data_IF_149920741633
#
_entry.id   IF_149920741633
#
_cell.length_a   1.000
_cell.length_b   1.000
_cell.length_c   1.000
_cell.angle_alpha   90.00
_cell.angle_beta   90.00
_cell.angle_gamma   90.00
#
_symmetry.space_group_name_H-M   'P 1'
#
loop_
_entity.id
_entity.type
_entity.pdbx_description
1 polymer ?
#
# COMPACT_ATOMS: atom_id res chain seq x y z
N UNK A 1 6.99 14.10 3.88
CA UNK A 1 8.59 14.67 3.72
C UNK A 1 9.95 14.57 4.46
N UNK A 2 9.59 14.76 5.90
CA UNK A 2 10.66 14.75 6.65
C UNK A 2 11.60 13.22 6.74
N UNK A 3 10.69 12.07 6.62
CA UNK A 3 11.41 11.01 6.59
C UNK A 3 12.16 10.76 5.03
N UNK A 4 11.75 11.55 4.23
CA UNK A 4 12.44 11.46 2.53
C UNK A 4 14.28 11.71 3.11
N UNK A 5 14.31 12.91 3.69
CA UNK A 5 15.78 13.06 4.12
C UNK A 5 16.90 11.80 4.34
N UNK A 6 15.95 10.84 5.45
CA UNK A 6 16.89 9.93 5.84
C UNK A 6 16.59 8.60 4.97
N UNK A 7 15.89 8.72 4.07
CA UNK A 7 15.72 7.88 2.85
C UNK A 7 16.77 8.01 1.75
N UNK A 8 16.85 9.00 1.25
CA UNK A 8 17.48 9.71 0.19
C UNK A 8 18.52 10.62 0.10
N UNK A 9 18.44 11.35 1.47
CA UNK A 9 19.65 12.14 1.28
C UNK A 9 20.22 11.87 3.07
N UNK A 10 20.42 13.41 3.42
CA UNK A 10 20.72 13.73 4.81
C UNK A 10 19.81 13.79 6.23
N UNK A 11 19.83 12.95 6.92
CA UNK A 11 18.74 12.86 7.87
C UNK A 11 19.04 14.19 8.98
N UNK A 12 19.84 14.97 8.73
CA UNK A 12 20.40 15.72 9.38
C UNK A 12 19.49 17.47 9.20
N UNK A 13 19.25 17.21 7.80
CA UNK A 13 18.43 18.15 7.56
C UNK A 13 16.92 18.68 7.97
N UNK A 14 16.62 17.62 8.26
CA UNK A 14 14.85 17.40 8.81
C UNK A 14 15.01 17.96 10.20
N UNK A 15 16.11 17.64 11.54
CA UNK A 15 16.36 18.34 12.10
C UNK A 15 16.94 19.44 12.05
N UNK A 16 17.49 20.16 11.48
CA UNK A 16 17.86 21.63 11.32
C UNK A 16 16.37 22.43 10.97
N UNK A 17 15.33 21.62 10.39
CA UNK A 17 14.04 22.22 10.05
C UNK A 17 13.42 22.39 11.10
N UNK A 18 13.29 21.25 12.02
CA UNK A 18 12.74 21.40 13.40
C UNK A 18 13.21 22.21 14.12
N UNK A 19 14.37 22.22 14.45
CA UNK A 19 15.22 23.97 15.25
C UNK A 19 15.52 24.65 14.80
N UNK A 20 15.68 25.12 13.70
CA UNK A 20 15.94 26.59 13.06
C UNK A 20 14.44 27.20 13.39
N UNK A 21 15.62 28.88 13.99
CA UNK A 21 14.18 30.12 14.31
C UNK A 21 14.23 30.49 13.17
N UNK A 22 15.07 30.18 11.85
CA UNK A 22 14.88 31.70 10.98
C UNK A 22 13.83 31.05 9.89
N UNK A 23 13.07 31.89 9.83
CA UNK A 23 12.12 31.34 8.87
C UNK A 23 12.16 31.17 7.41
N UNK A 24 13.29 32.36 7.00
CA UNK A 24 13.83 32.22 5.16
C UNK A 24 14.43 30.46 4.95
N UNK A 25 15.77 30.51 6.25
CA UNK A 25 16.18 29.17 6.47
C UNK A 25 15.07 28.37 6.30
N UNK A 26 13.98 27.82 7.36
CA UNK A 26 13.25 27.06 7.34
C UNK A 26 12.66 26.97 5.67
N UNK A 27 12.61 27.97 4.85
CA UNK A 27 11.28 27.48 3.93
C UNK A 27 12.58 26.95 2.83
N UNK A 28 13.51 27.19 2.94
CA UNK A 28 14.81 26.78 2.23
C UNK A 28 14.65 25.23 2.01
N UNK A 29 15.10 25.08 3.63
CA UNK A 29 14.94 23.33 3.96
C UNK A 29 14.04 23.00 3.44
N UNK A 30 12.53 23.61 3.74
CA UNK A 30 11.13 22.60 3.33
C UNK A 30 11.14 22.76 1.86
N UNK A 31 11.77 23.44 1.13
CA UNK A 31 11.92 23.09 -0.25
C UNK A 31 12.77 22.04 -0.58
N UNK A 32 13.77 22.06 -0.02
CA UNK A 32 14.53 20.97 -0.54
C UNK A 32 14.42 19.74 -0.29
N UNK A 33 13.81 19.70 1.17
CA UNK A 33 12.68 18.32 1.55
C UNK A 33 11.86 18.13 0.57
N UNK A 34 10.81 18.89 -0.40
CA UNK A 34 9.84 18.76 -1.21
C UNK A 34 10.59 18.08 -2.07
N UNK A 35 11.56 18.40 -2.69
CA UNK A 35 12.19 18.01 -4.15
C UNK A 35 13.04 16.70 -3.47
N UNK A 36 13.13 16.51 -2.60
CA UNK A 36 14.03 14.84 -1.85
C UNK A 36 12.88 13.88 -2.08
N UNK A 37 11.95 14.24 -1.35
CA UNK A 37 10.21 13.46 -1.46
C UNK A 37 9.74 13.01 -2.62
N UNK A 38 9.82 14.51 -3.48
CA UNK A 38 9.10 13.88 -5.03
C UNK A 38 9.91 12.91 -5.55
N UNK A 39 11.78 13.02 -5.86
CA UNK A 39 12.50 11.82 -6.12
C UNK A 39 12.16 10.73 -5.42
N UNK A 40 12.21 10.47 -4.31
CA UNK A 40 11.65 9.38 -3.47
C UNK A 40 10.52 8.72 -4.15
N UNK A 41 9.14 9.34 -4.15
CA UNK A 41 8.29 9.21 -5.16
C UNK A 41 8.41 8.39 -6.43
N UNK A 42 9.31 9.09 -6.99
CA UNK A 42 9.82 8.60 -8.85
C UNK A 42 10.37 7.21 -8.34
N UNK A 43 11.66 7.56 -7.62
CA UNK A 43 12.16 5.93 -7.29
C UNK A 43 10.98 4.70 -6.68
N UNK A 44 10.69 5.27 -6.06
CA UNK A 44 9.28 4.45 -5.80
C UNK A 44 8.46 3.32 -6.57
N UNK A 45 8.06 4.75 -7.36
CA UNK A 45 6.94 4.27 -8.30
C UNK A 45 8.02 3.45 -9.08
N UNK A 46 8.77 3.69 -9.61
CA UNK A 46 9.28 3.12 -10.74
C UNK A 46 9.85 1.21 -10.04
N UNK A 47 10.28 1.27 -8.80
CA UNK A 47 10.66 0.35 -8.15
C UNK A 47 9.87 -0.61 -7.97
N UNK A 48 8.13 0.02 -7.46
CA UNK A 48 7.22 -0.78 -7.49
C UNK A 48 6.66 -1.08 -8.58
N UNK A 49 7.07 -0.75 -10.27
CA UNK A 49 6.69 -1.65 -11.14
C UNK A 49 7.40 -2.30 -11.76
N UNK A 50 8.69 -2.35 -11.02
CA UNK A 50 9.70 -3.28 -11.92
C UNK A 50 9.11 -4.67 -10.64
N UNK A 51 9.44 -4.15 -9.58
CA UNK A 51 9.20 -5.69 -7.86
C UNK A 51 7.79 -6.17 -9.06
N UNK A 52 6.83 -5.35 -8.82
CA UNK A 52 5.15 -6.24 -9.45
C UNK A 52 5.30 -6.67 -10.77
N UNK A 53 6.17 -6.81 -11.60
CA UNK A 53 6.77 -7.26 -12.87
C UNK A 53 7.30 -8.32 -12.60
N UNK A 54 8.52 -8.43 -11.89
CA UNK A 54 9.09 -9.74 -11.19
C UNK A 54 8.76 -10.51 -10.91
N UNK A 55 7.29 -10.00 -9.64
CA UNK A 55 6.17 -11.49 -9.23
C UNK A 55 6.02 -12.13 -10.18
N UNK A 56 5.08 -11.44 -11.27
CA UNK A 56 4.19 -12.01 -12.55
C UNK A 56 4.98 -12.64 -13.25
N UNK A 57 6.17 -12.68 -13.80
CA UNK A 57 7.44 -13.03 -14.19
C UNK A 57 7.92 -14.45 -13.71
N UNK A 58 8.89 -14.34 -12.36
CA UNK A 58 10.18 -15.25 -11.41
C UNK A 58 9.32 -15.89 -10.46
N UNK A 59 8.13 -15.68 -9.82
CA UNK A 59 7.45 -16.20 -9.07
C UNK A 59 6.40 -17.23 -9.16
N UNK A 60 6.26 -17.77 -8.20
CA UNK A 60 5.33 -19.32 -8.81
C UNK A 60 4.18 -19.19 -7.52
N UNK A 61 3.29 -18.07 -7.68
CA UNK A 61 2.50 -17.67 -6.51
C UNK A 61 1.48 -19.35 -6.17
N UNK A 62 1.74 -20.04 -7.25
CA UNK A 62 0.90 -20.95 -6.62
C UNK A 62 1.08 -22.39 -5.74
N UNK A 63 3.14 -21.97 -5.63
CA UNK A 63 3.53 -23.01 -4.83
C UNK A 63 4.62 -22.22 -3.61
N UNK A 64 4.55 -20.77 -4.23
CA UNK A 64 5.60 -20.03 -2.96
C UNK A 64 4.91 -19.00 -2.23
N UNK A 65 4.64 -19.57 -1.26
CA UNK A 65 3.71 -18.64 0.01
C UNK A 65 4.66 -16.79 0.46
N UNK A 66 5.80 -17.24 0.08
CA UNK A 66 6.10 -15.87 -0.13
C UNK A 66 7.17 -15.40 -1.14
N UNK A 67 7.52 -13.69 -1.07
CA UNK A 67 7.69 -13.17 -2.17
C UNK A 67 9.47 -12.26 -1.42
N UNK A 68 10.30 -13.32 -2.74
CA UNK A 68 11.80 -12.41 -2.20
C UNK A 68 11.97 -12.20 -3.53
N UNK A 69 12.49 -11.13 -3.82
CA UNK A 69 13.08 -10.31 -4.60
C UNK A 69 14.43 -9.32 -4.64
N UNK A 70 15.14 -9.12 -5.66
CA UNK A 70 16.46 -8.75 -5.36
C UNK A 70 16.58 -8.24 -6.67
N UNK A 71 17.30 -6.55 -6.26
CA UNK A 71 17.51 -5.79 -7.97
C UNK A 71 18.76 -5.23 -7.72
N UNK A 72 19.83 -5.08 -8.38
CA UNK A 72 20.96 -4.20 -8.41
C UNK A 72 20.80 -2.77 -8.42
N UNK A 73 19.62 -2.80 -9.18
CA UNK A 73 18.94 -0.90 -9.51
C UNK A 73 18.37 -0.59 -8.03
N UNK A 74 18.05 -1.48 -7.17
CA UNK A 74 17.06 -1.04 -6.26
C UNK A 74 17.78 -0.20 -5.13
N UNK A 75 16.99 0.67 -4.67
CA UNK A 75 17.62 1.39 -3.67
C UNK A 75 17.60 1.39 -2.43
N UNK A 76 18.48 1.02 -1.53
CA UNK A 76 17.79 0.61 -0.28
C UNK A 76 17.06 1.59 1.02
N UNK A 77 17.34 2.99 0.68
CA UNK A 77 16.29 3.60 1.08
C UNK A 77 14.61 3.45 1.43
N UNK A 78 14.23 2.71 -0.02
CA UNK A 78 13.19 2.49 -0.42
C UNK A 78 12.35 1.28 -0.70
N UNK A 79 13.54 0.14 -0.49
CA UNK A 79 13.24 -0.98 -0.57
C UNK A 79 11.55 -1.54 0.54
N UNK A 80 11.85 -0.43 1.66
CA UNK A 80 10.50 -1.30 2.81
C UNK A 80 9.32 -0.93 2.41
N UNK A 81 9.59 0.53 1.55
CA UNK A 81 7.48 0.86 0.53
C UNK A 81 7.53 0.11 -0.26
N UNK A 82 8.19 -0.43 -0.92
CA UNK A 82 8.22 -1.14 -1.76
C UNK A 82 7.44 -2.45 -1.51
N UNK A 83 8.28 -3.51 0.05
CA UNK A 83 7.89 -4.66 0.58
C UNK A 83 6.79 -3.99 0.80
N UNK A 84 5.89 -3.18 1.41
CA UNK A 84 4.80 -2.98 2.04
C UNK A 84 3.64 -2.89 1.22
N UNK A 85 4.03 -2.38 -0.12
CA UNK A 85 3.12 -2.52 -1.21
C UNK A 85 3.24 -4.07 -1.59
N UNK A 86 3.76 -4.60 -2.11
CA UNK A 86 3.85 -6.26 -2.61
C UNK A 86 3.05 -6.88 -1.34
N UNK A 87 3.50 -6.85 -0.38
CA UNK A 87 2.56 -7.44 0.55
C UNK A 87 1.03 -6.98 0.97
N UNK A 88 0.80 -5.89 0.65
CA UNK A 88 -0.55 -5.38 0.74
C UNK A 88 -1.51 -5.97 -1.05
N UNK A 89 -0.68 -6.02 -2.19
CA UNK A 89 -0.82 -6.55 -3.12
C UNK A 89 -1.38 -7.71 -3.38
N UNK A 90 -0.64 -8.96 -2.87
CA UNK A 90 -0.46 -10.22 -2.84
C UNK A 90 -0.52 -10.43 -1.31
N UNK A 91 -0.76 -10.09 -0.14
CA UNK A 91 -0.82 -10.80 0.89
C UNK A 91 -0.05 -12.15 0.84
N UNK A 92 1.53 -11.62 1.32
CA UNK A 92 2.06 -12.58 1.06
C UNK A 92 3.76 -12.32 2.23
N UNK A 93 4.59 -12.87 2.81
CA UNK A 93 5.20 -12.24 3.34
C UNK A 93 6.47 -11.85 2.46
N UNK A 94 7.02 -10.80 2.85
CA UNK A 94 7.80 -10.60 1.30
C UNK A 94 8.99 -9.44 1.78
N UNK A 95 9.92 -9.66 0.92
CA UNK A 95 11.48 -9.35 0.96
C UNK A 95 12.11 -8.63 -0.21
N UNK A 96 12.22 -7.67 -0.29
CA UNK A 96 12.87 -6.42 -0.97
C UNK A 96 14.18 -6.03 -0.45
N UNK A 97 15.16 -6.73 -1.57
CA UNK A 97 16.14 -6.60 -1.64
C UNK A 97 17.22 -5.58 -2.69
N UNK A 98 17.79 -4.87 -2.20
CA UNK A 98 18.84 -4.27 -2.98
C UNK A 98 20.08 -4.98 -2.39
N UNK A 99 20.36 -4.91 -4.04
CA UNK A 99 22.23 -5.60 -4.10
C UNK A 99 23.16 -4.72 -4.56
N UNK A 100 24.21 -4.06 -3.68
CA UNK A 100 24.93 -3.64 -3.73
C UNK A 100 26.39 -4.55 -3.79
N UNK A 101 27.70 -3.93 -4.25
CA UNK A 101 28.85 -4.19 -4.29
C UNK A 101 29.66 -4.70 -3.17
N UNK A 102 29.36 -3.79 -2.22
CA UNK A 102 29.26 -3.82 -0.67
C UNK A 102 28.13 -5.23 0.17
N UNK A 103 27.84 -5.95 -0.26
CA UNK A 103 26.62 -6.94 -0.04
C UNK A 103 25.09 -6.56 -0.11
N UNK A 104 24.23 -7.00 0.18
CA UNK A 104 23.10 -7.27 -0.07
C UNK A 104 22.30 -6.63 1.32
N UNK A 105 21.23 -5.88 1.43
CA UNK A 105 20.52 -5.23 2.06
C UNK A 105 18.71 -5.45 1.83
N UNK A 106 17.94 -5.86 3.24
CA UNK A 106 16.51 -6.67 2.81
C UNK A 106 16.29 -5.55 4.06
N UNK A 107 14.82 -5.55 3.30
CA UNK A 107 13.36 -4.92 4.08
C UNK A 107 12.12 -5.83 4.14
N UNK A 108 12.15 -6.38 5.24
CA UNK A 108 10.66 -7.65 4.96
C UNK A 108 9.31 -6.72 5.25
N UNK A 109 8.12 -7.02 4.82
CA UNK A 109 6.98 -7.15 5.80
C UNK A 109 6.52 -8.55 5.92
N UNK A 110 5.60 -8.02 6.48
CA UNK A 110 4.95 -9.98 7.43
C UNK A 110 3.60 -9.57 6.80
N UNK A 111 2.42 -10.64 7.16
CA UNK A 111 1.24 -10.68 6.85
C UNK A 111 0.81 -11.55 8.45
N UNK A 112 -0.65 -11.13 9.38
CA UNK A 112 -1.19 -11.60 9.99
C UNK A 112 -0.61 -13.00 10.73
N UNK A 113 -0.35 -13.46 11.58
CA UNK A 113 -0.10 -15.34 11.75
C UNK A 113 1.29 -15.20 11.41
N UNK A 114 2.07 -14.93 10.78
CA UNK A 114 3.12 -14.92 9.98
C UNK A 114 4.65 -13.85 11.23
N UNK A 115 5.25 -14.51 12.01
CA UNK A 115 6.43 -13.77 12.27
C UNK A 115 7.85 -13.67 11.73
N UNK A 116 8.25 -12.49 11.14
CA UNK A 116 9.19 -12.14 10.33
C UNK A 116 10.81 -12.20 10.95
N UNK A 117 11.00 -11.86 12.12
CA UNK A 117 12.17 -12.08 12.76
C UNK A 117 12.55 -13.71 13.30
N UNK A 118 11.44 -14.45 13.55
CA UNK A 118 11.15 -15.83 13.84
C UNK A 118 11.65 -16.47 12.49
N UNK A 119 11.20 -16.17 11.40
CA UNK A 119 11.34 -16.76 10.08
C UNK A 119 12.91 -16.92 9.81
N UNK A 120 13.91 -15.38 9.73
CA UNK A 120 14.57 -14.93 9.71
C UNK A 120 16.06 -15.26 10.86
N UNK A 121 15.31 -16.06 11.56
CA UNK A 121 16.01 -16.71 12.88
C UNK A 121 16.44 -17.87 12.07
N UNK A 122 15.58 -18.69 11.49
CA UNK A 122 15.76 -19.87 11.01
C UNK A 122 16.87 -20.09 9.60
N UNK A 123 16.83 -18.91 9.22
CA UNK A 123 17.71 -18.92 8.19
C UNK A 123 19.28 -18.34 8.64
N UNK A 124 19.58 -18.14 9.26
CA UNK A 124 20.77 -17.04 10.42
C UNK A 124 21.82 -17.22 9.14
N UNK A 125 22.03 -18.23 9.09
CA UNK A 125 23.28 -18.87 8.50
C UNK A 125 24.04 -18.55 7.13
N UNK A 126 23.06 -17.56 6.55
CA UNK A 126 22.89 -17.42 5.24
C UNK A 126 22.87 -15.60 5.40
N UNK A 127 22.64 -14.76 6.52
CA UNK A 127 22.47 -13.59 7.12
C UNK A 127 23.94 -13.52 7.68
N UNK A 128 24.31 -12.20 7.31
CA UNK A 128 25.49 -10.97 8.12
C UNK A 128 24.99 -10.26 9.53
N UNK A 129 23.75 -10.34 9.35
CA UNK A 129 22.94 -9.71 10.06
C UNK A 129 20.85 -9.25 9.96
N UNK A 130 20.06 -9.57 11.00
CA UNK A 130 18.95 -9.27 10.81
C UNK A 130 18.43 -8.39 12.33
N UNK A 131 17.36 -8.42 11.65
CA UNK A 131 16.57 -7.76 13.45
C UNK A 131 15.27 -6.94 13.17
N UNK A 132 14.41 -6.54 13.89
CA UNK A 132 13.15 -5.76 14.08
C UNK A 132 12.25 -6.36 14.89
N UNK A 133 10.87 -6.05 14.01
CA UNK A 133 9.35 -7.18 14.80
C UNK A 133 9.02 -7.66 13.84
N UNK A 134 7.89 -8.58 14.96
CA UNK A 134 7.42 -9.48 13.73
C UNK A 134 7.03 -9.36 12.39
N UNK A 135 6.54 -7.80 12.27
CA UNK A 135 5.45 -7.49 10.70
C UNK A 135 6.38 -6.85 10.06
N UNK A 136 7.42 -6.53 10.23
CA UNK A 136 8.67 -5.59 10.01
C UNK A 136 10.10 -5.73 9.90
N UNK A 137 10.92 -6.36 9.15
CA UNK A 137 12.73 -6.93 9.84
C UNK A 137 13.31 -5.83 8.86
N UNK A 138 14.60 -5.79 9.17
CA UNK A 138 15.59 -5.75 8.42
C UNK A 138 16.60 -7.14 8.24
N UNK A 139 17.42 -7.07 6.92
CA UNK A 139 18.64 -8.02 6.75
C UNK A 139 19.79 -7.25 5.84
N UNK A 140 21.02 -8.67 6.16
CA UNK A 140 21.77 -8.06 5.49
C UNK A 140 22.37 -9.65 5.24
N UNK A 141 23.14 -9.63 3.73
CA UNK A 141 23.64 -11.03 3.73
C UNK A 141 24.75 -10.40 2.43
N UNK A 142 26.00 -11.59 2.25
CA UNK A 142 26.90 -11.79 1.02
C UNK A 142 25.76 -11.90 -0.26
N UNK A 143 26.44 -11.85 -0.89
CA UNK A 143 25.56 -12.05 -3.01
C UNK A 143 25.49 -13.49 -3.04
N UNK A 144 26.59 -14.38 -2.55
CA UNK A 144 26.76 -15.74 -2.50
C UNK A 144 26.19 -16.90 -2.03
N UNK A 145 25.40 -15.88 -0.84
CA UNK A 145 24.56 -16.70 -0.14
C UNK A 145 22.92 -16.51 -0.33
N UNK A 146 22.84 -15.64 -1.05
CA UNK A 146 21.04 -15.25 -1.49
C UNK A 146 19.79 -15.85 -2.07
N UNK A 147 20.54 -17.15 -3.03
CA UNK A 147 20.05 -17.87 -3.56
C UNK A 147 19.59 -19.03 -2.28
N UNK A 148 20.59 -19.51 -1.41
CA UNK A 148 20.25 -20.62 -0.42
C UNK A 148 19.33 -20.03 0.54
N UNK A 149 19.23 -18.92 0.84
CA UNK A 149 18.95 -18.23 1.67
C UNK A 149 17.37 -17.85 1.23
N UNK A 150 16.87 -17.48 -0.31
CA UNK A 150 15.58 -17.47 -1.36
C UNK A 150 15.24 -18.96 -0.96
N UNK A 151 15.65 -19.90 -1.26
CA UNK A 151 15.25 -21.16 -1.01
C UNK A 151 14.29 -21.44 0.27
N UNK A 152 15.65 -21.42 1.75
CA UNK A 152 15.41 -21.84 2.85
C UNK A 152 14.17 -21.08 4.08
N UNK A 153 14.05 -19.66 2.75
CA UNK A 153 13.43 -18.72 3.44
C UNK A 153 11.80 -19.02 3.05
N UNK A 154 11.61 -19.48 1.71
CA UNK A 154 10.37 -20.12 1.05
C UNK A 154 10.15 -20.97 2.00
N UNK A 155 10.48 -22.14 2.12
CA UNK A 155 10.43 -23.69 2.87
C UNK A 155 9.43 -23.24 4.40
N UNK A 156 10.41 -22.20 5.04
CA UNK A 156 10.15 -21.59 6.42
C UNK A 156 8.57 -20.89 6.08
N UNK A 157 7.91 -20.29 5.03
CA UNK A 157 6.85 -19.75 4.53
C UNK A 157 5.81 -20.97 4.41
N UNK A 158 6.43 -21.64 3.42
CA UNK A 158 5.27 -22.59 2.79
C UNK A 158 5.04 -23.48 4.11
N UNK A 159 5.80 -23.93 4.93
CA UNK A 159 5.28 -24.31 6.37
C UNK A 159 4.55 -24.13 7.62
N UNK A 160 4.81 -22.48 6.70
CA UNK A 160 3.94 -21.99 8.70
C UNK A 160 2.59 -21.29 7.74
N UNK A 161 2.75 -20.46 6.46
CA UNK A 161 1.80 -19.81 6.03
C UNK A 161 0.59 -20.85 5.69
N UNK A 162 -0.63 -20.38 5.91
CA UNK A 162 -1.63 -21.18 5.42
C UNK A 162 -2.41 -20.29 3.99
N UNK A 163 -3.06 -21.17 3.31
CA UNK A 163 -3.63 -20.73 2.25
C UNK A 163 -4.28 -19.96 2.23
N UNK A 164 -5.53 -19.42 3.58
CA UNK A 164 -6.31 -18.29 3.50
C UNK A 164 -6.23 -17.52 4.48
N UNK A 165 -4.49 -17.18 4.70
CA UNK A 165 -3.92 -16.12 5.19
C UNK A 165 -3.23 -15.40 3.55
N UNK A 166 -3.33 -15.86 2.60
CA UNK A 166 -2.70 -15.37 0.92
C UNK A 166 -3.93 -14.88 0.46
N UNK A 167 -5.23 -14.86 1.18
CA UNK A 167 -6.45 -14.27 0.47
C UNK A 167 -6.52 -12.89 1.39
N UNK A 168 -6.13 -11.83 0.22
CA UNK A 168 -6.63 -10.39 0.56
C UNK A 168 -8.24 -10.67 1.22
N UNK A 169 -8.17 -9.69 2.79
CA UNK A 169 -9.61 -9.80 3.64
C UNK A 169 -9.77 -8.45 3.67
N UNK A 170 -10.96 -7.62 3.73
CA UNK A 170 -11.29 -6.03 4.25
C UNK A 170 -12.23 -6.43 5.24
N UNK A 171 -12.26 -5.71 6.78
CA UNK A 171 -12.62 -6.31 7.66
C UNK A 171 -13.82 -5.20 7.56
N UNK A 172 -14.84 -5.14 6.99
CA UNK A 172 -16.28 -4.23 7.12
C UNK A 172 -16.90 -4.11 7.84
N UNK A 173 -16.77 -2.84 8.39
CA UNK A 173 -17.84 -2.34 9.82
C UNK A 173 -19.32 -2.61 9.46
N UNK A 174 -19.49 -1.91 8.27
CA UNK A 174 -21.45 -1.95 8.29
C UNK A 174 -21.41 -2.21 6.76
N UNK A 175 -22.74 -2.27 6.60
CA UNK A 175 -23.44 -2.20 5.35
C UNK A 175 -24.26 -0.84 5.35
N UNK A 176 -23.78 -0.42 4.12
CA UNK A 176 -24.47 0.99 4.13
C UNK A 176 -25.63 1.38 3.37
N UNK A 177 -26.63 2.01 3.13
CA UNK A 177 -26.77 2.36 1.89
C UNK A 177 -26.73 4.06 1.06
N UNK A 178 -26.52 4.39 0.31
CA UNK A 178 -25.84 5.65 0.07
C UNK A 178 -27.09 6.95 0.37
N UNK A 179 -28.23 6.81 0.50
CA UNK A 179 -29.28 7.51 1.07
C UNK A 179 -29.08 7.73 2.63
N UNK A 180 -28.08 7.17 3.20
CA UNK A 180 -27.77 7.39 4.64
C UNK A 180 -26.81 8.16 4.61
N UNK A 181 -26.14 8.64 3.57
CA UNK A 181 -24.88 9.80 3.76
C UNK A 181 -25.45 10.79 3.27
N UNK A 182 -25.44 11.59 5.07
CA UNK A 182 -26.06 12.93 5.18
C UNK A 182 -25.12 13.45 6.11
N UNK A 183 -25.02 14.68 5.80
CA UNK A 183 -24.28 15.50 6.56
C UNK A 183 -24.16 15.05 8.57
N UNK A 184 -25.27 15.13 9.22
CA UNK A 184 -25.17 13.65 10.08
C UNK A 184 -24.52 12.57 10.35
N UNK A 185 -24.28 11.68 9.44
CA UNK A 185 -23.98 10.79 9.36
C UNK A 185 -21.99 10.98 9.02
N UNK A 186 -21.45 12.30 8.62
CA UNK A 186 -20.32 12.97 8.58
C UNK A 186 -19.95 13.31 9.88
N UNK A 187 -20.84 14.36 10.31
CA UNK A 187 -20.60 14.86 11.65
C UNK A 187 -20.08 13.34 12.69
N UNK A 188 -20.77 12.66 12.69
CA UNK A 188 -20.49 11.52 13.48
C UNK A 188 -19.46 11.26 13.37
N UNK A 189 -19.16 10.64 11.95
CA UNK A 189 -17.73 10.03 11.92
C UNK A 189 -16.54 10.70 12.06
N UNK A 190 -16.81 11.97 12.22
CA UNK A 190 -16.02 12.93 12.68
C UNK A 190 -15.59 13.39 13.65
N UNK A 191 -16.37 12.66 14.68
CA UNK A 191 -16.20 12.81 16.01
C UNK A 191 -15.54 11.28 16.53
N UNK A 192 -15.63 9.97 15.81
CA UNK A 192 -14.33 9.31 16.12
C UNK A 192 -13.31 9.73 15.76
N UNK A 193 -12.80 10.80 15.57
CA UNK A 193 -11.14 11.24 15.48
C UNK A 193 -10.28 11.34 16.29
N UNK A 194 -9.35 11.30 16.37
CA UNK A 194 -8.40 10.69 15.42
C UNK A 194 -8.21 9.66 15.08
N UNK A 195 -8.19 9.26 13.39
CA UNK A 195 -8.00 8.34 13.10
C UNK A 195 -6.36 7.84 12.48
N UNK A 196 -6.04 6.12 12.76
CA UNK A 196 -4.87 5.84 13.14
C UNK A 196 -5.35 4.76 13.00
N UNK A 197 -3.37 3.62 13.34
CA UNK A 197 -3.50 2.40 13.70
C UNK A 197 -4.22 2.39 15.22
N UNK A 198 -5.22 1.41 15.31
CA UNK A 198 -5.95 1.10 16.35
C UNK A 198 -7.05 1.66 16.30
N UNK A 199 -7.45 2.80 15.24
CA UNK A 199 -8.63 3.55 15.39
C UNK A 199 -9.08 3.93 13.72
N UNK A 200 -8.86 2.84 13.21
CA UNK A 200 -8.81 2.85 11.53
C UNK A 200 -10.24 3.54 10.99
N UNK A 201 -10.32 4.63 9.46
CA UNK A 201 -11.49 4.92 9.02
C UNK A 201 -12.50 3.70 9.24
N UNK A 202 -13.49 4.03 9.71
CA UNK A 202 -14.47 2.74 9.24
C UNK A 202 -14.48 2.23 7.48
N UNK A 203 -15.06 1.08 7.10
CA UNK A 203 -15.19 0.91 5.98
C UNK A 203 -16.57 0.04 5.99
N UNK A 204 -17.20 0.86 4.86
CA UNK A 204 -18.75 -0.19 4.55
C UNK A 204 -18.96 -0.75 3.07
N UNK A 205 -19.94 -0.91 3.11
CA UNK A 205 -20.22 -1.69 2.02
C UNK A 205 -21.54 -1.04 1.59
N UNK A 206 -21.56 -1.18 0.12
CA UNK A 206 -23.02 -0.81 0.00
C UNK A 206 -22.89 -2.04 -1.85
N UNK A 207 -24.51 -2.28 -1.49
CA UNK A 207 -24.42 -3.19 -2.86
C UNK A 207 -25.30 -2.74 -3.53
N UNK A 208 -25.36 -3.38 -5.20
CA UNK A 208 -26.44 -3.22 -6.29
C UNK A 208 -26.15 -1.21 -6.60
N UNK A 209 -25.12 -1.11 -6.82
CA UNK A 209 -25.42 0.27 -7.51
C UNK A 209 -24.76 0.07 -8.60
N UNK A 210 -25.63 1.47 -9.34
CA UNK A 210 -25.17 1.44 -10.65
C UNK A 210 -24.28 2.43 -11.11
N UNK A 211 -23.47 2.03 -12.08
CA UNK A 211 -22.42 3.38 -12.45
C UNK A 211 -23.00 4.34 -13.12
N UNK A 212 -22.84 5.80 -12.62
CA UNK A 212 -23.28 7.04 -13.67
C UNK A 212 -22.39 7.34 -14.61
N UNK A 213 -22.66 7.94 -15.45
CA UNK A 213 -21.57 8.56 -16.60
C UNK A 213 -20.09 7.45 -17.01
N UNK A 214 -18.92 7.56 -17.23
CA UNK A 214 -18.14 7.59 -17.85
C UNK A 214 -16.63 7.15 -16.72
N UNK A 215 -16.67 6.54 -16.54
CA UNK A 215 -15.48 6.13 -15.26
C UNK A 215 -14.04 7.06 -15.86
N UNK A 216 -13.19 7.82 -15.13
CA UNK A 216 -11.77 8.56 -15.59
C UNK A 216 -10.61 7.67 -14.71
N UNK A 217 -9.67 7.67 -15.92
CA UNK A 217 -8.37 7.04 -15.23
C UNK A 217 -7.50 8.62 -14.92
N UNK A 218 -7.09 8.74 -13.34
CA UNK A 218 -6.20 10.13 -13.85
C UNK A 218 -4.51 10.31 -13.04
N UNK A 219 -4.28 10.85 -13.01
CA UNK A 219 -2.88 10.76 -12.59
C UNK A 219 -1.65 10.38 -13.32
N UNK A 220 -0.82 10.55 -13.45
CA UNK A 220 0.75 10.50 -14.58
C UNK A 220 0.30 9.19 -14.80
N UNK A 221 0.22 8.06 -14.22
CA UNK A 221 0.79 6.57 -14.15
C UNK A 221 -0.99 6.29 -14.71
N UNK A 222 -2.04 7.14 -14.77
CA UNK A 222 -3.50 6.51 -15.14
C UNK A 222 -4.00 5.80 -14.75
N UNK A 223 -3.20 5.14 -13.17
CA UNK A 223 -3.83 4.76 -11.94
C UNK A 223 -4.85 4.68 -11.09
N UNK A 224 -5.50 6.01 -11.25
CA UNK A 224 -6.24 6.55 -10.06
C UNK A 224 -7.60 6.18 -10.81
N UNK A 225 -8.90 5.23 -10.12
CA UNK A 225 -10.07 5.44 -11.07
C UNK A 225 -10.91 6.36 -10.46
N UNK A 226 -11.54 7.18 -11.17
CA UNK A 226 -12.65 7.83 -10.59
C UNK A 226 -14.06 7.98 -11.15
N UNK A 227 -15.18 7.98 -10.62
CA UNK A 227 -16.10 7.38 -11.26
C UNK A 227 -17.72 8.45 -10.37
N UNK A 228 -18.43 7.86 -10.88
CA UNK A 228 -19.50 8.22 -9.96
C UNK A 228 -20.66 6.90 -9.66
N UNK A 229 -20.84 6.68 -8.35
CA UNK A 229 -22.16 5.57 -8.33
C UNK A 229 -23.77 6.00 -7.86
N UNK A 230 -24.31 5.57 -8.35
CA UNK A 230 -25.98 5.37 -8.02
C UNK A 230 -26.48 4.57 -7.08
N UNK A 231 -27.28 4.58 -6.21
CA UNK A 231 -28.24 3.85 -5.49
C UNK A 231 -29.47 4.85 -5.53
N UNK A 232 -30.66 4.51 -5.83
CA UNK A 232 -32.14 4.67 -6.12
C UNK A 232 -31.84 6.27 -7.06
N UNK A 233 -32.19 7.36 -5.69
CA UNK A 233 -32.19 9.04 -6.59
C UNK A 233 -30.67 9.57 -5.72
N UNK A 234 -29.52 8.66 -5.20
CA UNK A 234 -28.28 9.31 -4.31
C UNK A 234 -27.10 8.94 -5.31
N UNK A 235 -26.31 10.25 -5.43
CA UNK A 235 -25.41 10.12 -7.02
C UNK A 235 -23.89 10.51 -6.01
N UNK A 236 -22.90 9.64 -5.88
CA UNK A 236 -21.72 9.41 -5.06
C UNK A 236 -20.63 9.84 -6.01
N UNK A 237 -19.85 11.03 -6.02
CA UNK A 237 -18.31 10.58 -6.83
C UNK A 237 -17.50 9.88 -5.36
N UNK A 238 -16.84 8.54 -6.09
CA UNK A 238 -16.02 7.38 -5.82
C UNK A 238 -14.60 7.96 -6.33
N UNK A 239 -13.87 7.96 -5.65
CA UNK A 239 -12.24 7.45 -6.05
C UNK A 239 -11.32 6.61 -5.59
N UNK A 240 -10.81 5.91 -6.56
CA UNK A 240 -9.94 4.38 -5.98
C UNK A 240 -8.68 4.23 -6.62
N UNK A 241 -7.62 4.19 -5.78
CA UNK A 241 -6.16 4.48 -6.02
C UNK A 241 -5.53 3.00 -6.06
N UNK A 242 -4.97 3.05 -7.57
CA UNK A 242 -4.36 2.00 -8.13
C UNK A 242 -5.25 0.88 -8.48
N UNK A 243 -6.50 1.34 -8.52
CA UNK A 243 -7.69 0.58 -9.43
C UNK A 243 -7.67 0.69 -11.25
N UNK A 244 -7.13 0.75 -11.59
CA UNK A 244 -7.03 0.93 -13.45
C UNK A 244 -7.73 -0.67 -13.66
N UNK A 245 -7.09 -2.06 -13.85
CA UNK A 245 -7.76 -3.02 -13.68
C UNK A 245 -9.33 -2.92 -13.55
N UNK A 246 -9.67 -2.47 -12.19
CA UNK A 246 -11.34 -2.18 -12.73
C UNK A 246 -12.13 -1.60 -13.42
N UNK A 247 -11.36 -0.69 -14.36
CA UNK A 247 -11.86 -0.05 -15.19
C UNK A 247 -12.90 -1.08 -16.30
N UNK A 248 -12.68 -1.75 -16.52
CA UNK A 248 -12.87 -2.66 -17.40
C UNK A 248 -14.61 -3.61 -17.08
N UNK A 249 -14.32 -3.52 -15.75
CA UNK A 249 -15.44 -3.78 -15.07
C UNK A 249 -16.83 -2.91 -14.60
N UNK A 250 -16.34 -1.90 -15.04
CA UNK A 250 -16.84 -0.34 -14.47
C UNK A 250 -17.71 -0.16 -15.92
N UNK A 251 -17.28 -0.42 -16.88
CA UNK A 251 -17.73 0.01 -18.45
C UNK A 251 -18.32 -0.87 -18.76
N UNK A 252 -18.93 -2.44 -18.11
CA UNK A 252 -19.59 -3.07 -18.50
C UNK A 252 -21.28 -2.72 -17.82
N UNK A 253 -21.61 -1.63 -17.33
CA UNK A 253 -22.76 -0.91 -16.75
C UNK A 253 -23.72 -2.06 -16.17
N UNK A 254 -22.49 -3.21 -15.47
CA UNK A 254 -23.30 -4.18 -14.63
C UNK A 254 -23.15 -3.74 -12.86
N UNK A 255 -24.28 -4.00 -12.19
CA UNK A 255 -24.56 -3.61 -10.82
C UNK A 255 -23.16 -4.04 -10.17
N UNK A 256 -22.67 -3.30 -9.36
CA UNK A 256 -21.60 -3.49 -8.56
C UNK A 256 -21.83 -3.48 -7.23
N UNK A 257 -20.88 -3.91 -6.43
CA UNK A 257 -20.54 -4.12 -5.18
C UNK A 257 -19.22 -3.19 -4.49
N UNK A 258 -19.39 -2.29 -3.67
CA UNK A 258 -18.15 -1.39 -3.22
C UNK A 258 -17.92 -1.67 -1.65
N UNK A 259 -16.39 -2.04 -1.55
CA UNK A 259 -15.90 -1.55 -0.25
C UNK A 259 -15.01 -0.31 -0.21
N UNK A 260 -15.74 0.83 1.03
CA UNK A 260 -15.01 1.89 0.95
C UNK A 260 -15.38 2.77 1.98
N UNK A 261 -14.17 3.69 2.04
CA UNK A 261 -14.42 4.22 3.12
C UNK A 261 -14.82 5.94 2.76
N UNK A 262 -15.60 6.68 4.11
CA UNK A 262 -16.27 7.78 3.92
C UNK A 262 -15.51 9.24 3.94
N UNK A 263 -15.42 9.72 2.96
CA UNK A 263 -14.16 11.07 2.61
C UNK A 263 -14.81 12.08 2.81
N UNK A 264 -14.12 13.22 2.58
CA UNK A 264 -14.69 14.83 2.20
C UNK A 264 -13.71 15.63 0.95
N UNK A 265 -13.87 15.59 -0.18
CA UNK A 265 -13.33 16.34 -1.16
C UNK A 265 -13.63 18.25 -0.83
N UNK A 266 -12.71 18.62 -0.48
CA UNK A 266 -12.23 20.11 -0.53
C UNK A 266 -12.32 20.76 -1.87
N UNK A 267 -12.77 21.46 -2.71
CA UNK A 267 -12.65 22.04 -3.95
C UNK A 267 -13.28 23.66 -3.86
N UNK A 268 -12.50 24.45 -4.27
CA UNK A 268 -12.71 25.47 -4.28
C UNK A 268 -13.46 26.11 -2.87
N UNK A 269 -13.27 25.37 -1.75
CA UNK A 269 -14.72 25.72 -0.23
C UNK A 269 -15.46 24.87 -0.60
N UNK A 270 -15.82 24.25 -1.30
CA UNK A 270 -16.94 23.67 -1.13
C UNK A 270 -16.73 22.11 -0.86
N UNK A 271 -17.11 21.83 0.10
CA UNK A 271 -16.47 20.02 0.60
C UNK A 271 -17.87 19.21 0.13
N UNK A 272 -17.77 18.49 -0.51
CA UNK A 272 -18.40 17.48 -1.07
C UNK A 272 -18.35 15.78 -0.37
N UNK A 273 -19.23 15.12 -0.04
CA UNK A 273 -19.02 13.60 0.30
C UNK A 273 -18.16 13.02 -1.20
N UNK A 274 -17.27 12.38 -0.68
CA UNK A 274 -16.70 10.96 -1.92
C UNK A 274 -16.28 9.74 -1.39
N UNK A 275 -16.32 8.95 -1.57
CA UNK A 275 -16.36 7.53 -1.54
C UNK A 275 -14.95 7.15 -1.88
N UNK A 276 -13.86 6.90 -0.57
CA UNK A 276 -12.82 6.62 -1.22
C UNK A 276 -12.44 4.73 -1.00
N UNK A 277 -12.29 4.15 -2.62
CA UNK A 277 -12.69 2.95 -2.97
C UNK A 277 -11.27 1.78 -1.80
N UNK A 278 -12.18 1.01 -1.62
CA UNK A 278 -11.04 -0.04 -1.06
C UNK A 278 -11.12 -1.37 -2.07
N UNK A 279 -12.01 -1.67 -2.40
CA UNK A 279 -12.38 -2.88 -3.63
C UNK A 279 -13.90 -2.55 -4.42
N UNK A 280 -13.71 -3.47 -5.52
CA UNK A 280 -14.85 -3.34 -6.34
C UNK A 280 -15.18 -4.85 -6.77
N UNK A 281 -16.43 -5.29 -6.88
CA UNK A 281 -16.78 -6.92 -7.50
C UNK A 281 -17.88 -6.13 -8.14
N UNK A 282 -18.39 -6.73 -8.88
CA UNK A 282 -19.24 -7.49 -9.56
C UNK A 282 -20.37 -7.92 -8.74
N UNK A 283 -21.83 -7.16 -8.65
CA UNK A 283 -22.72 -7.45 -7.88
C UNK A 283 -23.03 -8.70 -8.21
N UNK A 284 -23.00 -9.50 -7.35
CA UNK A 284 -23.49 -11.25 -7.64
C UNK A 284 -24.98 -10.92 -7.08
N UNK A 285 -26.17 -11.18 -8.09
CA UNK A 285 -27.82 -11.25 -7.46
C UNK A 285 -27.63 -12.25 -6.21
N UNK A 286 -27.77 -12.35 -5.17
CA UNK A 286 -28.48 -13.37 -4.50
C UNK A 286 -29.81 -13.52 -5.11
N UNK A 287 -29.88 -14.72 -5.67
CA UNK A 287 -30.80 -14.83 -6.55
C UNK A 287 -31.69 -15.63 -5.53
#
# INVERSE_FOLDING_TARGET
KINAAGRLGDAARAVKLLTTKNPVLAMEIAQDLEKENNRRKDITEQMTNDALYMVKTCCKLESENAIILGNKNWHPGVIGIVASRIKETFSRPTIIISMDQNGYKGSCRSIKGFDMVNALAKCKEYLTGFGGHPIAAGLSMHSLNFNNFKEAFLDVANEKVSKSDLIPTINVDSILNLEELNDQMIKFLNTLEPYGPGNMRPIFVSNNLSIDGIPKLLGRSHNTLKFSVKQNRTLIESIGFNMADHYEKLIQNSPIDIAYVIGENDWNGQKTIQLEIKDIKLSTNYA
#
